data_IF_536577660340
#
_entry.id   IF_536577660340
#
_cell.length_a   1.000
_cell.length_b   1.000
_cell.length_c   1.000
_cell.angle_alpha   90.00
_cell.angle_beta   90.00
_cell.angle_gamma   90.00
#
_symmetry.space_group_name_H-M   'P 1'
#
loop_
_entity.id
_entity.type
_entity.pdbx_description
1 polymer ?
#
# COMPACT_ATOMS: atom_id res chain seq x y z
N UNK A 1 45.43 8.97 -53.45
CA UNK A 1 44.73 7.61 -52.87
C UNK A 1 43.36 8.14 -52.71
N UNK A 2 42.54 7.30 -52.68
CA UNK A 2 40.94 7.95 -52.33
C UNK A 2 40.43 7.97 -51.31
N UNK A 3 39.51 7.76 -49.76
CA UNK A 3 38.91 6.79 -48.92
C UNK A 3 37.45 6.60 -49.96
N UNK A 4 36.95 5.68 -49.99
CA UNK A 4 36.11 5.53 -50.36
C UNK A 4 34.77 4.88 -48.95
N UNK A 5 34.06 5.71 -48.69
CA UNK A 5 32.77 5.31 -47.41
C UNK A 5 31.87 4.44 -48.55
N UNK A 6 32.00 3.15 -47.52
CA UNK A 6 31.24 2.11 -48.12
C UNK A 6 29.92 2.12 -47.32
N UNK A 7 29.01 2.07 -48.58
CA UNK A 7 27.39 2.01 -48.34
C UNK A 7 26.81 1.29 -47.39
N UNK A 8 25.75 1.81 -46.55
CA UNK A 8 25.19 1.23 -45.93
C UNK A 8 23.84 0.15 -46.31
N UNK A 9 23.60 -0.62 -46.50
CA UNK A 9 22.61 -1.43 -47.41
C UNK A 9 20.96 -0.83 -47.52
N UNK A 10 20.32 -0.70 -48.75
CA UNK A 10 19.32 0.22 -48.73
C UNK A 10 18.04 -0.69 -48.86
N UNK A 11 18.27 -1.95 -48.01
CA UNK A 11 17.00 -2.71 -47.68
C UNK A 11 16.96 -2.56 -45.93
N UNK A 12 17.48 -1.78 -45.07
CA UNK A 12 16.52 -1.47 -43.63
C UNK A 12 15.94 -0.71 -43.64
N UNK A 13 15.73 0.17 -44.31
CA UNK A 13 14.92 1.62 -44.72
C UNK A 13 12.97 1.51 -44.75
N UNK A 14 13.55 0.40 -45.57
CA UNK A 14 12.00 0.08 -46.37
C UNK A 14 11.32 -0.78 -45.49
N UNK A 15 11.78 -1.89 -44.56
CA UNK A 15 10.94 -2.47 -43.73
C UNK A 15 10.14 -1.96 -42.35
N UNK A 16 11.23 -0.95 -41.77
CA UNK A 16 10.58 -0.37 -40.43
C UNK A 16 9.11 0.62 -40.73
N UNK A 17 8.63 1.04 -41.87
CA UNK A 17 7.20 1.68 -41.90
C UNK A 17 5.85 0.53 -41.99
N UNK A 18 6.35 -0.78 -42.62
CA UNK A 18 5.54 -1.75 -42.78
C UNK A 18 5.19 -2.57 -41.60
N UNK A 19 5.86 -2.08 -40.62
CA UNK A 19 5.89 -2.83 -39.50
C UNK A 19 5.20 -2.00 -38.28
N UNK A 20 5.42 -0.89 -38.57
CA UNK A 20 4.84 0.20 -37.55
C UNK A 20 3.42 0.42 -37.88
N UNK A 21 3.15 0.20 -39.13
CA UNK A 21 1.62 0.01 -39.76
C UNK A 21 0.83 -1.25 -39.40
N UNK A 22 1.43 -1.92 -39.37
CA UNK A 22 1.10 -3.59 -39.10
C UNK A 22 0.71 -3.00 -37.59
N UNK A 23 2.04 -2.77 -36.35
CA UNK A 23 1.55 -2.52 -35.13
C UNK A 23 0.25 -2.09 -34.76
N UNK A 24 0.20 -0.46 -35.72
CA UNK A 24 -1.11 0.19 -35.35
C UNK A 24 -2.24 -0.45 -35.62
N UNK A 25 -2.40 -1.48 -36.94
CA UNK A 25 -3.56 -1.94 -37.21
C UNK A 25 -3.98 -3.19 -36.40
N UNK A 26 -2.89 -3.73 -35.54
CA UNK A 26 -3.27 -5.11 -34.51
C UNK A 26 -3.68 -4.58 -33.16
N UNK A 27 -3.53 -3.22 -33.00
CA UNK A 27 -3.67 -2.38 -31.91
C UNK A 27 -4.86 -2.02 -31.98
N UNK A 28 -5.54 -1.59 -32.79
CA UNK A 28 -7.02 -1.38 -33.47
C UNK A 28 -7.48 -1.79 -33.81
N UNK A 29 -7.44 -3.11 -33.92
CA UNK A 29 -7.91 -4.74 -34.17
C UNK A 29 -8.38 -5.31 -32.59
N UNK A 30 -7.32 -5.23 -31.98
CA UNK A 30 -7.25 -5.40 -30.47
C UNK A 30 -8.32 -4.64 -29.72
N UNK A 31 -8.24 -3.31 -30.12
CA UNK A 31 -8.93 -2.38 -29.22
C UNK A 31 -11.01 -3.08 -29.79
N UNK A 32 -10.80 -2.92 -30.65
CA UNK A 32 -11.83 -3.28 -31.59
C UNK A 32 -12.69 -4.94 -31.06
N UNK A 33 -11.63 -5.83 -30.61
CA UNK A 33 -12.68 -6.93 -30.15
C UNK A 33 -12.44 -7.06 -28.62
N UNK A 34 -11.73 -5.94 -27.85
CA UNK A 34 -12.07 -5.58 -26.34
C UNK A 34 -13.23 -4.66 -26.33
N UNK A 35 -14.05 -3.73 -27.45
CA UNK A 35 -14.97 -3.34 -27.12
C UNK A 35 -16.37 -4.27 -27.84
N UNK A 36 -16.14 -4.87 -28.51
CA UNK A 36 -16.98 -6.12 -29.18
C UNK A 36 -17.43 -6.90 -27.67
N UNK A 37 -16.23 -7.67 -27.16
CA UNK A 37 -16.72 -8.52 -25.62
C UNK A 37 -17.00 -7.73 -24.62
N UNK A 38 -16.86 -6.35 -24.41
CA UNK A 38 -17.57 -5.21 -23.46
C UNK A 38 -18.63 -5.47 -23.95
N UNK A 39 -19.23 -5.24 -25.24
CA UNK A 39 -20.66 -5.12 -25.30
C UNK A 39 -21.36 -6.40 -25.05
N UNK A 40 -20.86 -7.81 -25.59
CA UNK A 40 -21.43 -8.69 -25.79
C UNK A 40 -21.17 -9.27 -24.23
N UNK A 41 -20.61 -8.88 -23.12
CA UNK A 41 -20.87 -9.10 -21.90
C UNK A 41 -21.78 -8.07 -21.27
N UNK A 42 -21.94 -6.94 -21.93
CA UNK A 42 -23.02 -6.08 -21.67
C UNK A 42 -24.32 -6.45 -21.70
N UNK A 43 -24.50 -7.07 -22.83
CA UNK A 43 -25.67 -7.62 -23.63
C UNK A 43 -26.40 -8.77 -22.79
N UNK A 44 -25.08 -9.78 -22.47
CA UNK A 44 -25.81 -10.95 -21.69
C UNK A 44 -26.04 -10.52 -19.93
N UNK A 45 -25.48 -9.64 -19.33
CA UNK A 45 -25.52 -9.24 -18.46
C UNK A 45 -27.54 -8.72 -18.75
N UNK A 46 -27.57 -7.79 -19.23
CA UNK A 46 -28.97 -7.25 -19.78
C UNK A 46 -29.97 -7.90 -19.57
N UNK A 47 -29.56 -9.53 -20.49
CA UNK A 47 -30.16 -10.64 -20.64
C UNK A 47 -30.68 -11.54 -19.69
N UNK A 48 -29.56 -11.53 -18.85
CA UNK A 48 -29.66 -12.60 -17.30
C UNK A 48 -30.26 -11.82 -16.19
N UNK A 49 -30.31 -10.19 -16.41
CA UNK A 49 -30.81 -9.62 -14.83
C UNK A 49 -32.14 -8.92 -15.13
N UNK A 50 -32.28 -8.72 -16.52
CA UNK A 50 -33.86 -8.26 -17.23
C UNK A 50 -33.67 -6.54 -16.75
N UNK A 51 -32.31 -5.99 -16.75
CA UNK A 51 -31.77 -4.26 -16.64
C UNK A 51 -32.19 -3.63 -17.58
N UNK A 52 -33.33 -3.21 -17.59
CA UNK A 52 -33.69 -2.56 -18.90
C UNK A 52 -32.84 -0.93 -19.36
N UNK A 53 -31.74 -1.06 -20.16
CA UNK A 53 -30.56 0.08 -20.68
C UNK A 53 -31.44 1.15 -21.44
N UNK A 54 -32.11 2.05 -21.12
CA UNK A 54 -32.44 3.47 -21.64
C UNK A 54 -31.46 3.87 -23.13
N UNK A 55 -32.14 3.47 -24.11
CA UNK A 55 -31.68 3.29 -25.64
C UNK A 55 -32.81 5.01 -26.30
N UNK A 56 -31.80 5.86 -25.46
CA UNK A 56 -32.01 6.84 -26.46
C UNK A 56 -32.55 8.48 -25.82
N UNK A 57 -31.68 9.10 -25.74
CA UNK A 57 -31.92 10.66 -26.00
C UNK A 57 -31.08 11.27 -26.71
N UNK A 58 -31.44 11.34 -28.41
CA UNK A 58 -30.49 12.28 -29.34
C UNK A 58 -31.14 13.30 -29.02
N UNK A 59 -30.41 14.19 -28.14
CA UNK A 59 -31.81 16.07 -28.45
C UNK A 59 -31.18 16.86 -27.26
N UNK A 60 -29.87 17.65 -27.85
CA UNK A 60 -29.93 18.76 -27.25
C UNK A 60 -29.21 19.34 -25.88
N UNK A 61 -28.26 19.26 -25.53
CA UNK A 61 -28.09 20.46 -24.47
C UNK A 61 -28.50 20.51 -22.69
N UNK A 62 -27.15 19.37 -22.57
CA UNK A 62 -27.30 20.06 -20.94
C UNK A 62 -25.61 19.74 -20.93
N UNK A 63 -24.96 21.46 -21.19
CA UNK A 63 -23.86 21.11 -20.38
C UNK A 63 -23.65 20.99 -19.03
N UNK A 64 -24.02 19.97 -18.83
CA UNK A 64 -23.27 19.23 -17.73
C UNK A 64 -21.88 19.04 -17.76
N UNK A 65 -20.94 19.70 -17.44
CA UNK A 65 -19.71 19.51 -17.74
C UNK A 65 -19.29 18.57 -16.97
N UNK A 66 -19.04 17.24 -17.55
CA UNK A 66 -18.58 16.17 -17.44
C UNK A 66 -16.63 16.30 -16.75
N UNK A 67 -16.63 16.99 -15.57
CA UNK A 67 -15.86 17.32 -14.30
C UNK A 67 -16.11 15.53 -14.10
N UNK A 68 -15.34 14.83 -15.02
CA UNK A 68 -14.81 13.52 -14.40
C UNK A 68 -15.27 13.52 -13.03
N UNK A 69 -16.09 12.63 -11.95
CA UNK A 69 -16.02 12.75 -10.66
C UNK A 69 -14.80 11.83 -10.62
N UNK A 70 -13.70 12.16 -10.19
CA UNK A 70 -12.78 12.08 -9.80
C UNK A 70 -12.70 10.86 -8.67
N UNK A 71 -13.39 9.38 -8.69
CA UNK A 71 -13.29 9.30 -7.37
C UNK A 71 -12.50 9.14 -6.77
N UNK A 72 -12.60 9.76 -5.41
CA UNK A 72 -11.69 10.04 -4.27
C UNK A 72 -11.20 8.78 -3.97
N UNK A 73 -9.93 8.83 -4.17
CA UNK A 73 -8.98 7.84 -3.93
C UNK A 73 -8.67 8.37 -2.87
N UNK A 74 -9.21 6.67 -1.49
CA UNK A 74 -9.37 6.25 -0.31
C UNK A 74 -8.05 5.34 -0.19
N UNK A 75 -8.00 5.02 1.01
CA UNK A 75 -7.20 4.34 1.58
C UNK A 75 -8.05 2.37 1.40
N UNK A 76 -9.45 2.59 1.67
CA UNK A 76 -9.79 1.44 1.61
C UNK A 76 -9.98 0.97 0.38
N UNK A 77 -10.56 1.76 -0.65
CA UNK A 77 -9.94 1.25 -2.53
C UNK A 77 -9.02 1.16 -2.55
N UNK A 78 -7.90 1.65 -2.26
CA UNK A 78 -6.22 1.49 -2.77
C UNK A 78 -6.19 0.11 -2.01
N UNK A 79 -6.75 -0.12 -0.56
CA UNK A 79 -5.97 -1.28 0.11
C UNK A 79 -6.50 -2.54 -0.66
N UNK A 80 -8.00 -2.40 -1.27
CA UNK A 80 -8.56 -3.25 -1.76
C UNK A 80 -7.43 -3.75 -3.24
N UNK A 81 -7.45 -2.42 -4.07
CA UNK A 81 -6.45 -3.04 -4.54
C UNK A 81 -5.34 -3.64 -4.75
N UNK A 82 -5.19 -3.34 -3.75
CA UNK A 82 -3.64 -3.90 -3.56
C UNK A 82 -3.51 -5.47 -2.99
N UNK A 83 -4.67 -6.10 -2.79
CA UNK A 83 -5.29 -7.41 -2.56
C UNK A 83 -5.49 -7.35 -0.66
N UNK A 84 -5.44 -6.00 0.18
CA UNK A 84 -5.62 -6.29 1.62
C UNK A 84 -5.87 -7.05 2.28
N UNK A 85 -7.60 -7.15 1.48
CA UNK A 85 -8.55 -8.02 2.15
C UNK A 85 -8.15 -9.29 2.22
N UNK A 86 -7.76 -10.16 0.72
CA UNK A 86 -7.61 -11.19 0.21
C UNK A 86 -6.13 -11.96 1.99
N UNK A 87 -5.83 -10.95 2.15
CA UNK A 87 -4.29 -11.21 3.22
C UNK A 87 -4.82 -11.08 4.29
N UNK A 88 -5.33 -10.49 4.54
CA UNK A 88 -6.31 -10.13 6.20
C UNK A 88 -7.01 -11.27 6.68
N UNK A 89 -7.73 -11.68 4.94
CA UNK A 89 -8.82 -12.86 5.61
C UNK A 89 -8.29 -14.31 5.64
N UNK A 90 -7.02 -14.80 4.58
CA UNK A 90 -6.23 -15.75 4.90
C UNK A 90 -5.31 -15.81 6.29
N UNK A 91 -5.12 -14.30 6.59
CA UNK A 91 -4.30 -14.19 8.21
C UNK A 91 -5.54 -14.52 9.31
N UNK A 92 -6.92 -14.25 9.09
CA UNK A 92 -8.23 -14.74 10.05
C UNK A 92 -8.52 -16.13 10.21
N UNK A 93 -8.15 -16.83 8.84
CA UNK A 93 -8.32 -18.24 9.00
C UNK A 93 -7.33 -19.13 9.49
N UNK A 94 -6.24 -18.57 9.25
CA UNK A 94 -4.96 -19.05 10.17
C UNK A 94 -5.37 -19.24 11.60
N UNK A 95 -5.64 -17.71 12.10
CA UNK A 95 -5.80 -17.64 13.31
C UNK A 95 -7.00 -18.35 13.90
N UNK A 96 -8.42 -18.31 13.68
CA UNK A 96 -9.02 -19.35 13.61
C UNK A 96 -8.62 -20.44 13.56
N UNK A 97 -8.12 -21.34 12.73
CA UNK A 97 -7.58 -22.77 12.54
C UNK A 97 -6.71 -22.57 13.85
N UNK A 98 -5.41 -22.13 14.09
CA UNK A 98 -4.84 -22.15 15.28
C UNK A 98 -5.34 -22.01 16.48
N UNK A 99 -6.71 -21.33 16.92
CA UNK A 99 -7.49 -20.81 17.78
C UNK A 99 -7.85 -22.37 18.15
N UNK A 100 -8.68 -23.07 17.26
CA UNK A 100 -9.13 -24.52 17.73
C UNK A 100 -8.15 -25.34 17.62
N UNK A 101 -7.17 -25.79 17.44
CA UNK A 101 -5.54 -26.44 17.46
C UNK A 101 -5.51 -26.28 19.15
N UNK A 102 -5.80 -24.67 19.31
CA UNK A 102 -4.82 -24.33 20.72
C UNK A 102 -6.03 -24.64 21.82
N UNK A 103 -7.77 -24.88 21.68
CA UNK A 103 -8.60 -24.95 22.69
C UNK A 103 -8.56 -26.99 22.45
N UNK A 104 -8.22 -27.52 21.22
CA UNK A 104 -8.30 -29.24 21.36
C UNK A 104 -6.34 -29.81 22.16
N UNK A 105 -5.80 -28.96 21.99
CA UNK A 105 -4.26 -29.15 22.74
C UNK A 105 -4.67 -28.69 24.55
N UNK A 106 -5.37 -28.23 24.60
CA UNK A 106 -5.65 -27.60 26.05
C UNK A 106 -6.35 -28.68 26.44
N UNK A 107 -7.40 -28.88 26.04
CA UNK A 107 -8.25 -30.35 26.61
C UNK A 107 -7.52 -30.69 27.10
N UNK A 108 -6.19 -31.53 26.52
CA UNK A 108 -5.16 -32.70 27.22
C UNK A 108 -4.42 -32.37 28.33
N UNK A 109 -4.32 -30.99 28.44
CA UNK A 109 -3.30 -30.67 29.66
C UNK A 109 -4.06 -30.70 30.88
N UNK A 110 -3.07 -30.51 31.84
CA UNK A 110 -3.35 -30.85 33.21
C UNK A 110 -4.30 -29.32 33.66
N UNK A 111 -4.57 -28.99 35.01
CA UNK A 111 -5.13 -27.86 35.41
C UNK A 111 -3.63 -26.50 35.51
N UNK A 112 -2.49 -26.94 35.93
CA UNK A 112 -1.41 -26.19 35.74
C UNK A 112 -0.91 -25.74 34.23
N UNK A 113 -0.57 -26.56 33.54
CA UNK A 113 -0.32 -26.76 32.60
C UNK A 113 -1.56 -25.77 31.89
N UNK A 114 -2.88 -25.95 31.73
CA UNK A 114 -4.04 -25.43 31.40
C UNK A 114 -3.68 -23.44 31.18
N UNK A 115 -3.51 -23.55 32.92
CA UNK A 115 -3.37 -22.02 33.59
C UNK A 115 -1.77 -20.83 32.95
N UNK A 116 -1.10 -21.59 32.82
CA UNK A 116 -0.01 -21.61 32.23
C UNK A 116 -0.34 -21.15 30.44
N UNK A 117 -0.83 -21.52 30.03
CA UNK A 117 -1.16 -21.40 28.43
C UNK A 117 -1.98 -20.26 28.17
N UNK A 118 -2.91 -20.48 29.33
CA UNK A 118 -3.99 -19.03 29.37
C UNK A 118 -3.23 -17.69 29.26
N UNK A 119 -2.44 -18.05 30.51
CA UNK A 119 -1.48 -16.14 30.94
C UNK A 119 -0.45 -16.43 29.70
N UNK A 120 0.29 -17.01 28.99
CA UNK A 120 0.66 -16.36 27.97
C UNK A 120 0.15 -16.19 26.72
N UNK A 121 -1.34 -16.62 26.69
CA UNK A 121 -2.01 -16.41 25.39
C UNK A 121 -2.17 -14.75 26.07
N UNK A 122 -2.89 -14.15 27.33
CA UNK A 122 -3.16 -13.14 27.57
C UNK A 122 -1.79 -12.25 27.14
N UNK A 123 -0.59 -12.65 27.51
CA UNK A 123 0.74 -12.21 27.42
C UNK A 123 1.33 -11.48 26.07
N UNK A 124 1.13 -12.52 25.27
CA UNK A 124 1.44 -12.52 23.74
C UNK A 124 0.09 -10.76 23.30
N UNK A 125 -0.85 -11.68 23.57
CA UNK A 125 -1.77 -10.76 23.12
C UNK A 125 -1.67 -9.01 23.65
N UNK A 126 -1.07 -9.05 24.81
CA UNK A 126 -0.84 -7.50 25.14
C UNK A 126 0.57 -7.32 24.55
N UNK A 127 1.41 -7.74 23.96
CA UNK A 127 2.72 -7.75 23.62
C UNK A 127 2.35 -7.58 21.99
N UNK A 128 1.21 -7.65 21.21
CA UNK A 128 0.78 -7.26 20.29
C UNK A 128 -0.09 -6.25 19.92
N UNK A 129 -0.53 -5.63 21.14
CA UNK A 129 -0.95 -3.94 20.88
C UNK A 129 0.23 -3.02 20.79
N UNK A 130 0.25 -2.57 19.90
CA UNK A 130 0.84 -1.74 19.21
C UNK A 130 0.84 -0.10 19.78
N UNK A 131 0.01 0.25 20.89
CA UNK A 131 -0.13 1.55 21.67
C UNK A 131 0.62 1.55 22.97
N UNK A 132 0.93 0.52 23.45
CA UNK A 132 1.59 -0.05 24.61
C UNK A 132 3.12 -0.04 24.30
N UNK A 133 3.45 1.09 25.29
CA UNK A 133 5.36 1.34 25.26
C UNK A 133 5.66 0.12 26.06
N UNK A 134 6.28 -1.04 25.19
CA UNK A 134 7.08 -2.52 25.75
C UNK A 134 8.57 -1.87 25.47
N UNK A 135 9.60 -1.69 26.08
CA UNK A 135 10.62 -1.27 26.34
C UNK A 135 11.01 -1.19 24.75
N UNK A 136 11.85 -0.19 24.44
CA UNK A 136 12.65 0.40 23.10
C UNK A 136 13.80 -0.56 22.82
N UNK A 137 14.23 -1.23 24.13
CA UNK A 137 15.28 -2.54 23.68
C UNK A 137 14.77 -3.28 22.60
N UNK A 138 15.57 -3.57 21.70
CA UNK A 138 14.95 -4.78 20.87
C UNK A 138 15.52 -5.90 21.26
N UNK A 139 15.00 -7.32 21.05
CA UNK A 139 15.70 -8.23 21.80
C UNK A 139 16.87 -8.84 21.91
N UNK A 140 17.32 -8.50 23.61
CA UNK A 140 18.00 -8.85 24.45
C UNK A 140 19.13 -10.35 23.71
N UNK A 141 18.13 -10.79 22.70
CA UNK A 141 19.12 -12.33 22.65
C UNK A 141 19.49 -12.02 21.22
N UNK A 142 20.47 -12.61 20.67
CA UNK A 142 21.74 -13.28 19.84
C UNK A 142 20.81 -13.77 18.79
N UNK A 143 19.86 -14.67 19.60
CA UNK A 143 18.59 -15.28 18.87
C UNK A 143 17.20 -15.20 18.79
N UNK A 144 17.00 -14.75 17.18
CA UNK A 144 16.02 -14.28 16.71
C UNK A 144 16.93 -12.96 15.51
N UNK A 145 18.01 -12.97 15.78
CA UNK A 145 19.29 -12.22 15.00
C UNK A 145 19.64 -12.93 13.92
N UNK A 146 19.77 -12.99 12.72
CA UNK A 146 20.06 -13.42 11.61
C UNK A 146 21.74 -14.04 12.18
N UNK A 147 21.80 -15.35 11.65
CA UNK A 147 23.41 -15.32 11.59
C UNK A 147 23.68 -14.32 10.47
N UNK A 148 24.74 -13.73 10.79
CA UNK A 148 25.10 -12.30 9.84
C UNK A 148 25.06 -12.73 8.15
N UNK A 149 24.06 -11.87 7.45
CA UNK A 149 24.18 -12.15 5.73
C UNK A 149 23.11 -12.77 5.66
N UNK A 150 21.57 -11.92 5.63
CA UNK A 150 20.53 -11.70 4.76
C UNK A 150 20.38 -10.76 5.62
N UNK A 151 18.92 -9.77 4.97
CA UNK A 151 18.09 -9.13 5.13
C UNK A 151 17.16 -10.24 4.76
N UNK A 152 15.51 -10.51 5.40
CA UNK A 152 14.69 -11.40 4.07
C UNK A 152 13.90 -10.36 3.41
N UNK A 153 14.51 -10.79 2.10
CA UNK A 153 13.81 -10.13 1.11
C UNK A 153 12.65 -8.56 1.18
N UNK A 154 11.72 -9.72 2.10
CA UNK A 154 10.70 -8.58 2.14
C UNK A 154 10.59 -7.64 3.32
N UNK A 155 11.51 -7.67 4.26
CA UNK A 155 12.15 -6.05 4.93
C UNK A 155 12.69 -5.11 4.10
N UNK A 156 13.66 -5.58 3.43
CA UNK A 156 14.24 -5.09 2.52
C UNK A 156 13.40 -4.28 1.49
N UNK A 157 12.56 -4.64 0.69
CA UNK A 157 11.47 -4.70 0.17
C UNK A 157 10.38 -3.31 1.06
N UNK A 158 10.42 -3.52 2.32
CA UNK A 158 9.21 -2.40 2.94
C UNK A 158 10.36 -1.43 3.02
N UNK A 159 11.26 -1.46 3.14
CA UNK A 159 12.68 -0.24 3.81
C UNK A 159 12.52 0.15 2.48
N UNK A 160 12.96 -0.23 1.32
CA UNK A 160 12.90 0.39 -0.36
C UNK A 160 11.64 0.80 -0.36
N UNK A 161 10.13 0.23 -0.18
CA UNK A 161 9.09 1.33 -0.60
C UNK A 161 9.23 2.42 0.56
N UNK A 162 9.49 2.23 1.65
CA UNK A 162 9.39 3.30 2.38
C UNK A 162 10.50 4.45 1.70
N UNK A 163 11.62 4.18 1.70
CA UNK A 163 12.75 5.41 1.03
C UNK A 163 12.06 6.01 -1.00
N UNK A 164 11.99 4.75 -1.28
CA UNK A 164 11.07 5.30 -2.82
C UNK A 164 9.87 6.42 -2.43
N UNK A 165 9.17 6.04 -1.48
CA UNK A 165 7.53 7.02 -1.42
C UNK A 165 8.60 8.41 -0.55
N UNK A 166 9.16 8.24 0.42
CA UNK A 166 9.57 9.25 0.80
C UNK A 166 10.82 10.30 -0.24
N UNK A 167 11.24 9.91 -1.06
CA UNK A 167 11.85 10.44 -2.33
C UNK A 167 11.11 10.57 -3.37
N UNK A 168 9.50 9.77 -3.63
CA UNK A 168 8.35 10.51 -4.40
C UNK A 168 7.81 11.63 -3.84
N UNK A 169 7.51 11.69 -2.39
CA UNK A 169 6.82 12.90 -1.88
C UNK A 169 7.81 13.82 -1.85
N UNK A 170 8.65 14.16 -2.01
CA UNK A 170 10.17 15.44 -1.88
C UNK A 170 10.19 15.71 -3.14
N UNK A 171 9.96 14.68 -4.47
CA UNK A 171 10.27 14.82 -5.57
C UNK A 171 8.47 15.68 -6.36
N UNK A 172 7.91 15.53 -5.43
CA UNK A 172 6.34 16.08 -6.11
C UNK A 172 6.25 17.37 -5.10
N UNK A 173 7.21 17.89 -3.79
CA UNK A 173 6.82 19.44 -3.93
C UNK A 173 8.18 19.95 -4.37
N UNK A 174 9.29 19.64 -4.85
CA UNK A 174 9.98 20.32 -5.36
C UNK A 174 10.14 20.43 -6.88
N UNK A 175 10.69 21.78 -6.64
CA UNK A 175 10.29 22.90 -7.99
C UNK A 175 8.71 23.07 -8.02
N UNK A 176 7.97 23.19 -7.07
CA UNK A 176 6.59 23.63 -7.51
C UNK A 176 6.31 25.33 -7.40
N UNK A 177 7.45 25.84 -6.98
CA UNK A 177 7.19 27.17 -6.70
C UNK A 177 7.71 28.25 -7.76
N UNK A 178 8.81 27.44 -8.41
CA UNK A 178 9.29 28.15 -9.89
C UNK A 178 8.16 27.55 -10.56
N UNK A 179 7.23 26.46 -11.08
CA UNK A 179 6.30 26.28 -11.49
C UNK A 179 5.14 27.37 -11.46
N UNK A 180 5.25 27.77 -10.71
CA UNK A 180 4.11 28.97 -10.81
C UNK A 180 4.72 29.95 -10.82
N UNK A 181 5.75 30.62 -11.46
CA UNK A 181 6.15 31.68 -11.52
C UNK A 181 5.68 32.39 -12.78
N UNK A 182 5.21 33.74 -12.64
CA UNK A 182 4.64 34.11 -13.73
C UNK A 182 3.30 33.96 -14.44
N UNK A 183 2.28 32.52 -13.54
CA UNK A 183 1.37 32.65 -14.05
C UNK A 183 0.24 33.02 -13.20
N UNK A 184 -0.99 33.70 -13.71
CA UNK A 184 -2.19 34.02 -13.39
C UNK A 184 -2.89 33.57 -12.17
N UNK A 185 -3.33 34.47 -10.80
CA UNK A 185 -3.99 34.30 -9.99
C UNK A 185 -5.09 32.55 -10.21
N UNK A 186 -5.57 32.59 -11.26
CA UNK A 186 -6.62 31.54 -11.36
C UNK A 186 -5.82 30.17 -11.59
N UNK A 187 -4.94 30.36 -12.68
CA UNK A 187 -4.28 29.05 -13.22
C UNK A 187 -3.28 28.94 -11.59
N UNK A 188 -2.59 30.09 -10.75
CA UNK A 188 -1.95 29.14 -9.70
C UNK A 188 -2.69 28.35 -8.69
N UNK A 189 -4.09 29.05 -8.81
CA UNK A 189 -5.12 28.09 -7.75
C UNK A 189 -5.50 26.59 -8.89
N UNK A 190 -6.04 26.67 -9.70
CA UNK A 190 -5.83 25.57 -10.57
C UNK A 190 -4.77 24.57 -10.35
N UNK A 191 -3.65 24.73 -11.05
CA UNK A 191 -1.85 23.98 -10.69
C UNK A 191 -1.93 23.65 -9.54
N UNK A 192 -2.30 24.76 -8.30
CA UNK A 192 -2.19 23.72 -7.06
C UNK A 192 -3.23 22.98 -6.39
N UNK A 193 -4.06 23.01 -7.11
CA UNK A 193 -5.41 22.13 -6.86
C UNK A 193 -4.96 20.97 -7.39
N UNK A 194 -4.57 20.78 -8.75
CA UNK A 194 -4.17 19.42 -9.30
C UNK A 194 -2.61 19.02 -8.76
N UNK A 195 -2.43 19.56 -8.22
CA UNK A 195 -0.71 18.86 -7.32
C UNK A 195 -1.03 18.71 -5.98
N UNK A 196 -1.65 19.40 -5.26
CA UNK A 196 -2.42 18.93 -4.01
C UNK A 196 -3.24 17.59 -4.10
N UNK A 197 -4.35 16.97 -5.19
CA UNK A 197 -4.65 15.87 -5.81
C UNK A 197 -3.84 14.86 -6.17
N UNK A 198 -2.90 15.31 -6.39
CA UNK A 198 -1.99 14.38 -7.16
C UNK A 198 -0.77 14.19 -5.92
N UNK A 199 -0.52 14.71 -5.14
CA UNK A 199 0.14 14.08 -3.89
C UNK A 199 -0.74 13.52 -2.42
N UNK A 200 -1.69 13.85 -2.65
CA UNK A 200 -2.50 13.29 -1.84
C UNK A 200 -3.20 11.90 -2.15
N UNK A 201 -2.91 11.62 -3.50
CA UNK A 201 -3.59 10.36 -4.19
C UNK A 201 -2.19 9.29 -4.06
N UNK A 202 -1.54 9.99 -4.42
CA UNK A 202 0.26 9.30 -4.13
C UNK A 202 0.03 8.77 -2.85
N UNK A 203 0.18 9.28 -1.93
CA UNK A 203 0.24 9.44 -0.10
C UNK A 203 -0.81 8.24 0.17
N UNK A 204 -2.08 8.43 -0.41
CA UNK A 204 -2.82 7.20 -0.14
C UNK A 204 -2.37 6.01 -0.94
N UNK A 205 -1.76 5.72 -1.90
CA UNK A 205 -1.48 4.35 -2.61
C UNK A 205 -0.50 4.16 -1.98
N UNK A 206 0.85 5.00 -1.83
CA UNK A 206 1.33 4.25 -1.22
C UNK A 206 1.25 3.43 0.59
N UNK A 207 0.47 4.31 0.95
CA UNK A 207 0.18 4.08 2.48
C UNK A 207 -0.40 2.50 2.18
N UNK A 208 -1.66 2.89 1.18
CA UNK A 208 -2.42 1.18 1.27
C UNK A 208 -1.09 0.23 0.65
N UNK A 209 -0.71 0.47 -0.22
CA UNK A 209 0.72 -0.28 -0.53
C UNK A 209 1.19 -0.98 0.22
N UNK A 210 2.10 -0.02 1.09
CA UNK A 210 2.66 -0.51 2.34
C UNK A 210 1.69 -1.56 3.28
N UNK A 211 0.81 -1.35 3.97
CA UNK A 211 -0.35 -1.55 4.75
C UNK A 211 -0.45 -3.19 3.91
N UNK A 212 -0.64 -3.44 2.63
CA UNK A 212 -0.98 -4.79 2.17
C UNK A 212 0.10 -5.33 2.58
N UNK A 213 1.87 -4.94 2.03
CA UNK A 213 2.47 -5.73 2.36
C UNK A 213 3.01 -5.83 3.66
N UNK A 214 2.75 -5.38 4.64
CA UNK A 214 2.52 -5.51 6.13
C UNK A 214 1.99 -6.49 6.69
N UNK A 215 0.75 -6.64 5.96
CA UNK A 215 -0.13 -7.98 6.80
C UNK A 215 0.29 -9.25 5.73
N UNK A 216 0.65 -8.86 4.55
CA UNK A 216 1.84 -10.27 3.93
C UNK A 216 2.73 -10.39 5.00
N UNK A 217 3.71 -9.92 5.02
CA UNK A 217 5.05 -10.18 5.89
C UNK A 217 4.12 -10.59 7.40
N UNK A 218 3.18 -10.46 7.78
CA UNK A 218 2.50 -10.81 9.03
C UNK A 218 2.12 -12.23 8.90
N UNK A 219 1.45 -12.68 7.79
CA UNK A 219 1.42 -14.04 6.88
C UNK A 219 2.30 -14.83 7.17
N UNK A 220 3.50 -14.56 6.32
CA UNK A 220 4.44 -15.40 6.27
C UNK A 220 5.15 -15.11 7.03
N UNK A 221 5.53 -14.93 8.72
CA UNK A 221 5.90 -15.14 9.67
C UNK A 221 5.17 -15.74 9.96
N UNK A 222 3.59 -16.09 10.28
CA UNK A 222 2.93 -16.75 11.15
C UNK A 222 2.99 -17.95 10.60
N UNK A 223 3.12 -18.00 9.31
CA UNK A 223 3.67 -19.53 8.62
C UNK A 223 4.99 -20.14 9.25
N UNK A 224 6.07 -19.17 9.04
CA UNK A 224 7.25 -19.46 9.24
C UNK A 224 7.44 -20.24 10.87
N UNK A 225 6.80 -19.58 11.32
CA UNK A 225 6.60 -20.26 13.01
C UNK A 225 5.88 -21.30 13.29
N UNK A 226 5.03 -21.82 12.51
CA UNK A 226 4.35 -23.33 11.80
C UNK A 226 5.66 -24.03 11.83
N UNK A 227 6.16 -23.72 10.36
CA UNK A 227 6.93 -24.64 9.79
C UNK A 227 7.97 -24.98 11.21
N UNK A 228 8.57 -24.02 11.50
CA UNK A 228 9.71 -24.39 12.34
C UNK A 228 9.42 -24.97 13.53
N UNK A 229 7.93 -24.97 14.18
CA UNK A 229 7.22 -26.06 15.16
C UNK A 229 7.16 -27.50 14.74
N UNK A 230 7.00 -27.35 13.41
CA UNK A 230 6.33 -28.87 12.92
C UNK A 230 7.52 -29.33 11.89
N UNK A 231 8.99 -28.53 12.18
CA UNK A 231 10.26 -29.76 12.06
C UNK A 231 10.86 -30.76 12.04
N UNK A 232 9.72 -31.76 11.50
CA UNK A 232 10.66 -33.53 10.84
C UNK A 232 11.78 -33.24 9.92
N UNK A 233 12.85 -33.43 10.22
CA UNK A 233 13.97 -33.04 9.77
C UNK A 233 14.30 -33.17 8.06
N UNK A 234 13.47 -33.52 7.06
CA UNK A 234 13.80 -33.80 5.68
C UNK A 234 12.78 -33.13 4.64
N UNK A 235 12.21 -32.02 5.07
CA UNK A 235 11.84 -31.35 3.78
C UNK A 235 12.17 -29.68 3.79
N UNK A 236 13.63 -29.47 2.51
CA UNK A 236 13.98 -28.49 1.97
C UNK A 236 12.74 -27.63 1.47
N UNK A 237 11.84 -26.78 1.82
CA UNK A 237 10.97 -26.33 1.56
C UNK A 237 11.28 -25.04 0.85
N UNK A 238 11.54 -24.68 -0.46
CA UNK A 238 12.78 -23.05 -1.08
C UNK A 238 12.00 -21.79 -0.23
N UNK A 239 10.85 -21.87 0.05
CA UNK A 239 10.19 -20.97 0.56
C UNK A 239 10.16 -20.67 1.98
N UNK A 240 10.46 -21.43 2.61
CA UNK A 240 10.68 -21.30 4.28
C UNK A 240 11.63 -20.00 4.03
N UNK A 241 10.69 -18.95 5.12
CA UNK A 241 11.64 -18.45 5.73
C UNK A 241 12.48 -18.89 6.79
N UNK A 242 13.95 -18.70 6.39
CA UNK A 242 14.52 -19.38 7.97
C UNK A 242 14.98 -18.49 9.04
N UNK A 243 13.61 -18.30 10.22
CA UNK A 243 13.94 -17.46 10.90
C UNK A 243 14.52 -18.52 12.12
N UNK A 244 15.60 -18.40 13.02
CA UNK A 244 15.91 -19.40 14.11
C UNK A 244 14.82 -18.83 15.67
N UNK A 245 13.31 -19.60 15.42
CA UNK A 245 12.59 -19.04 16.50
C UNK A 245 12.96 -19.50 17.73
N UNK A 246 13.04 -18.52 18.87
CA UNK A 246 12.84 -18.98 20.26
C UNK A 246 11.17 -19.81 20.33
N UNK A 247 12.18 -21.23 21.49
CA UNK A 247 10.42 -22.22 21.92
C UNK A 247 9.66 -21.30 22.75
N UNK A 248 10.27 -20.46 23.52
CA UNK A 248 9.43 -19.87 24.46
C UNK A 248 8.39 -18.43 23.32
N UNK A 249 6.80 -18.61 23.63
CA UNK A 249 6.16 -18.48 23.10
C UNK A 249 6.25 -16.18 22.77
N UNK A 250 6.65 -16.11 24.53
CA UNK A 250 6.50 -14.69 24.80
C UNK A 250 7.87 -13.77 23.85
N UNK A 251 8.93 -14.48 23.76
CA UNK A 251 10.12 -14.61 22.68
C UNK A 251 9.77 -14.27 21.16
N UNK A 252 9.10 -15.04 20.83
CA UNK A 252 8.16 -15.26 19.37
C UNK A 252 7.05 -13.77 19.55
N UNK A 253 6.47 -13.39 20.04
CA UNK A 253 5.68 -12.55 19.75
C UNK A 253 6.53 -11.32 20.15
N UNK A 254 7.58 -10.81 21.04
CA UNK A 254 8.29 -10.33 20.97
C UNK A 254 9.01 -9.74 19.52
N UNK A 255 9.47 -10.65 18.61
CA UNK A 255 9.91 -10.34 17.74
C UNK A 255 9.56 -9.99 16.71
N UNK A 256 8.10 -10.68 16.28
CA UNK A 256 7.11 -10.52 15.74
C UNK A 256 6.92 -9.02 16.05
N UNK A 257 6.27 -8.55 17.22
CA UNK A 257 5.96 -6.95 17.51
C UNK A 257 7.01 -6.16 17.36
N UNK A 258 8.51 -6.20 17.19
CA UNK A 258 9.18 -5.65 16.40
C UNK A 258 9.00 -5.28 15.67
N UNK A 259 9.07 -6.31 14.44
CA UNK A 259 8.92 -6.08 13.31
C UNK A 259 7.58 -5.05 12.53
N UNK A 260 6.56 -5.35 13.48
CA UNK A 260 5.30 -4.78 12.99
C UNK A 260 5.45 -2.97 13.25
N UNK A 261 5.83 -3.07 15.11
CA UNK A 261 6.47 -1.84 15.38
C UNK A 261 7.35 -0.97 14.07
N UNK A 262 8.42 -1.50 13.30
CA UNK A 262 9.24 -0.93 12.49
C UNK A 262 8.67 -0.59 11.40
N UNK A 263 7.64 -1.36 10.64
CA UNK A 263 6.75 -1.51 9.87
C UNK A 263 5.95 0.20 9.94
N UNK A 264 5.27 0.12 11.38
CA UNK A 264 4.31 1.21 11.73
C UNK A 264 5.17 2.72 11.76
N UNK A 265 6.43 2.33 12.45
CA UNK A 265 7.04 3.58 12.22
C UNK A 265 7.92 4.03 10.44
N UNK A 266 8.00 3.12 9.68
CA UNK A 266 7.82 3.65 8.09
C UNK A 266 6.99 3.70 7.39
N UNK A 267 5.55 3.34 8.10
CA UNK A 267 4.11 4.16 7.67
C UNK A 267 4.10 5.55 7.95
N UNK A 268 4.64 5.76 9.07
CA UNK A 268 4.50 7.50 9.72
C UNK A 268 5.24 7.78 8.76
N UNK A 269 6.46 7.78 8.84
CA UNK A 269 7.12 8.20 8.18
C UNK A 269 7.07 8.62 6.40
N UNK A 270 6.34 7.97 5.84
CA UNK A 270 5.90 8.15 4.34
C UNK A 270 4.46 9.26 4.33
N UNK A 271 3.35 8.83 5.62
CA UNK A 271 2.40 9.93 6.27
C UNK A 271 2.71 11.48 5.73
N UNK A 272 3.97 11.12 6.69
CA UNK A 272 4.66 12.73 7.19
C UNK A 272 5.11 13.10 6.37
N UNK A 273 6.17 12.50 4.88
CA UNK A 273 6.68 13.19 4.11
C UNK A 273 5.46 13.56 2.97
N UNK A 274 4.47 12.90 2.64
CA UNK A 274 3.49 13.82 1.99
C UNK A 274 2.58 14.66 2.49
N UNK A 275 2.36 14.68 3.83
CA UNK A 275 2.10 15.67 4.32
C UNK A 275 2.83 16.58 4.61
N UNK A 276 4.21 16.83 4.83
CA UNK A 276 5.42 17.87 4.50
C UNK A 276 5.25 18.23 2.56
N UNK A 277 5.16 17.56 1.95
CA UNK A 277 5.26 17.81 0.41
C UNK A 277 3.66 18.59 0.10
N UNK A 278 2.79 18.41 0.98
CA UNK A 278 1.36 18.99 0.95
C UNK A 278 1.65 20.63 1.48
N UNK A 279 2.07 20.71 2.42
CA UNK A 279 2.58 22.13 3.53
C UNK A 279 3.61 22.70 2.39
N UNK A 280 4.35 22.08 1.79
CA UNK A 280 5.54 23.11 0.81
C UNK A 280 5.11 23.33 -0.45
N UNK A 281 3.82 23.13 -0.71
CA UNK A 281 2.77 23.01 -2.14
C UNK A 281 2.24 24.31 -1.72
N UNK A 282 1.45 24.17 -0.33
CA UNK A 282 0.83 25.14 -0.04
C UNK A 282 1.66 26.83 0.56
N UNK A 283 2.77 26.81 1.34
CA UNK A 283 3.61 27.56 1.18
C UNK A 283 4.39 28.18 -0.21
N UNK A 284 4.21 27.20 -1.07
CA UNK A 284 4.56 27.61 -2.73
C UNK A 284 3.61 28.69 -3.14
N UNK A 285 1.96 28.12 -3.07
CA UNK A 285 0.71 28.86 -3.44
C UNK A 285 0.82 30.20 -2.40
N UNK A 286 0.90 30.36 -1.45
CA UNK A 286 0.60 31.32 -0.75
C UNK A 286 1.93 32.56 -0.93
N UNK A 287 3.39 32.12 -1.33
CA UNK A 287 4.19 32.95 -2.16
C UNK A 287 3.81 33.65 -3.14
N UNK A 288 3.52 32.56 -4.01
CA UNK A 288 2.94 32.66 -5.64
C UNK A 288 1.61 33.50 -5.67
N UNK A 289 0.42 33.51 -5.00
CA UNK A 289 -0.55 34.38 -4.80
C UNK A 289 -0.11 35.79 -4.27
N UNK A 290 0.96 36.22 -3.26
CA UNK A 290 0.81 37.09 -3.06
C UNK A 290 1.68 37.97 -3.79
N UNK A 291 2.72 37.45 -4.35
CA UNK A 291 3.41 38.01 -5.69
C UNK A 291 2.53 38.65 -6.92
N UNK A 292 1.58 37.31 -7.21
CA UNK A 292 0.63 37.68 -8.17
C UNK A 292 -0.26 38.65 -7.95
N UNK A 293 -0.98 39.15 -6.53
CA UNK A 293 -1.99 39.78 -5.80
C UNK A 293 -1.04 41.73 -5.74
N UNK A 294 -0.26 41.56 -5.50
CA UNK A 294 0.79 43.14 -5.92
C UNK A 294 0.17 43.73 -6.19
N UNK A 295 0.15 43.78 -7.90
CA UNK A 295 -0.46 44.51 -8.63
C UNK A 295 -1.78 44.82 -8.46
N UNK A 296 -2.87 43.75 -7.74
CA UNK A 296 -4.50 44.00 -7.85
C UNK A 296 -5.25 43.86 -6.67
N UNK A 297 -5.62 44.95 -6.10
CA UNK A 297 -6.45 44.67 -5.09
C UNK A 297 -7.83 44.05 -5.29
N UNK A 298 -7.88 43.08 -5.33
CA UNK A 298 -9.39 42.06 -5.37
C UNK A 298 -9.34 40.82 -4.60
N UNK A 299 -10.33 40.98 -3.74
CA UNK A 299 -10.76 39.97 -2.80
C UNK A 299 -11.34 38.68 -3.79
N UNK A 300 -10.59 37.71 -3.98
CA UNK A 300 -10.70 36.33 -4.56
C UNK A 300 -10.74 35.45 -3.32
N UNK A 301 -12.49 34.69 -3.53
CA UNK A 301 -12.97 34.37 -2.78
C UNK A 301 -12.61 32.55 -3.32
N UNK A 302 -11.93 32.20 -3.76
CA UNK A 302 -11.25 30.75 -4.12
C UNK A 302 -9.77 30.86 -3.00
N UNK A 303 -9.53 31.98 -2.33
CA UNK A 303 -8.20 31.59 -1.59
C UNK A 303 -8.31 30.68 -0.30
N UNK A 304 -9.72 30.78 0.27
CA UNK A 304 -9.69 30.20 1.50
C UNK A 304 -10.67 28.78 1.29
N UNK A 305 -11.24 28.62 0.13
CA UNK A 305 -11.43 27.20 -0.22
C UNK A 305 -10.05 26.45 -0.49
N UNK A 306 -9.03 26.93 -1.19
CA UNK A 306 -7.96 26.11 -1.29
C UNK A 306 -7.64 25.84 -0.20
N UNK A 307 -7.36 26.90 0.88
CA UNK A 307 -6.64 26.49 2.25
C UNK A 307 -7.68 25.54 3.21
N UNK A 308 -8.62 25.51 2.89
CA UNK A 308 -9.46 24.54 3.77
C UNK A 308 -9.36 22.92 2.98
N UNK A 309 -9.10 23.10 1.45
CA UNK A 309 -8.49 21.87 1.08
C UNK A 309 -7.35 21.01 1.04
N UNK A 310 -6.41 22.30 1.35
CA UNK A 310 -4.97 21.76 2.03
C UNK A 310 -5.23 21.17 3.06
N UNK A 311 -5.88 22.23 4.17
CA UNK A 311 -6.43 21.05 5.60
C UNK A 311 -7.37 19.85 5.38
N UNK A 312 -8.36 19.82 4.48
CA UNK A 312 -8.76 18.27 4.23
C UNK A 312 -7.97 17.43 3.70
N UNK A 313 -6.93 17.69 2.66
CA UNK A 313 -6.37 16.51 2.36
C UNK A 313 -5.18 15.60 3.52
N UNK A 314 -4.48 17.15 4.17
CA UNK A 314 -3.76 16.95 5.11
C UNK A 314 -4.31 16.34 6.76
N UNK A 315 -5.92 16.14 6.73
CA UNK A 315 -6.47 15.58 7.93
C UNK A 315 -6.47 13.97 7.23
N UNK A 316 -7.15 14.10 5.97
CA UNK A 316 -7.39 12.82 5.32
C UNK A 316 -6.17 11.54 5.82
N UNK A 317 -5.08 12.44 4.66
CA UNK A 317 -3.77 11.29 4.41
C UNK A 317 -3.53 10.65 5.94
N UNK A 318 -3.28 11.49 7.61
CA UNK A 318 -3.56 11.28 9.10
C UNK A 318 -4.54 10.54 9.20
N UNK A 319 -5.81 10.70 9.03
CA UNK A 319 -6.95 9.33 8.96
C UNK A 319 -6.35 7.93 8.53
N UNK A 320 -5.92 7.96 7.15
CA UNK A 320 -5.66 6.82 6.40
C UNK A 320 -4.67 6.15 7.17
N UNK A 321 -3.45 7.00 7.61
CA UNK A 321 -2.65 6.61 8.12
C UNK A 321 -2.71 6.05 9.57
N UNK A 322 -3.90 6.35 10.17
CA UNK A 322 -4.54 5.43 11.44
C UNK A 322 -5.28 3.84 10.92
N UNK A 323 -5.87 4.59 9.72
CA UNK A 323 -6.66 3.41 8.89
C UNK A 323 -5.63 2.26 8.88
N UNK A 324 -4.17 2.56 8.50
CA UNK A 324 -3.37 1.72 7.89
C UNK A 324 -2.84 0.67 9.13
N UNK A 325 -2.18 1.52 9.95
CA UNK A 325 -1.98 0.77 11.51
C UNK A 325 -2.95 0.30 12.02
N UNK A 326 -4.13 0.57 11.92
CA UNK A 326 -5.23 -0.25 12.49
C UNK A 326 -5.01 -2.08 11.51
N UNK A 327 -5.37 -1.48 10.66
CA UNK A 327 -5.43 -2.71 9.42
C UNK A 327 -4.16 -3.43 10.38
N UNK A 328 -2.86 -2.64 10.32
CA UNK A 328 -1.47 -3.55 10.72
C UNK A 328 -1.44 -4.43 12.47
N UNK A 329 -2.68 -3.70 13.17
CA UNK A 329 -3.08 -3.57 14.26
C UNK A 329 -3.81 -5.04 14.41
N UNK A 330 -4.80 -5.25 13.76
CA UNK A 330 -5.39 -6.25 13.62
C UNK A 330 -4.97 -7.62 13.08
N UNK A 331 -3.99 -7.82 11.89
CA UNK A 331 -3.32 -8.44 11.56
C UNK A 331 -2.11 -8.62 12.61
N UNK A 332 -1.53 -8.53 13.59
CA UNK A 332 -0.90 -8.27 14.49
C UNK A 332 -1.48 -9.46 15.48
N UNK A 333 -2.88 -9.14 15.89
CA UNK A 333 -3.54 -9.67 16.75
C UNK A 333 -4.09 -11.46 16.41
N UNK A 334 -4.70 -11.32 14.89
CA UNK A 334 -4.76 -12.70 14.93
C UNK A 334 -3.22 -13.56 14.76
N UNK A 335 -2.07 -13.16 14.93
CA UNK A 335 -1.17 -14.25 15.18
C UNK A 335 -0.98 -14.41 16.65
N UNK A 336 -1.89 -14.27 17.45
CA UNK A 336 -1.47 -14.53 19.38
C UNK A 336 -1.74 -16.24 19.01
N UNK A 337 -2.77 -16.87 18.89
CA UNK A 337 -2.81 -18.30 19.06
C UNK A 337 -2.22 -19.34 17.99
N UNK A 338 -1.48 -18.04 16.66
CA UNK A 338 -0.39 -19.17 15.81
C UNK A 338 0.69 -19.16 16.96
N UNK A 339 1.40 -18.28 17.60
CA UNK A 339 2.84 -18.21 18.27
C UNK A 339 2.66 -19.22 19.94
N UNK A 340 1.12 -19.41 20.17
CA UNK A 340 0.95 -19.91 21.58
C UNK A 340 1.16 -21.45 21.32
N UNK A 341 0.26 -21.66 20.42
CA UNK A 341 -0.04 -23.00 19.93
C UNK A 341 0.78 -23.62 18.94
N UNK A 342 1.98 -23.20 18.46
CA UNK A 342 2.79 -23.47 17.92
C UNK A 342 3.98 -23.85 18.94
N UNK A 343 3.87 -23.40 20.19
CA UNK A 343 4.57 -23.12 21.52
C UNK A 343 4.14 -24.46 22.35
N UNK A 344 3.33 -24.77 22.33
CA UNK A 344 2.33 -25.93 23.31
C UNK A 344 3.19 -27.45 22.55
N UNK A 345 3.55 -28.53 23.24
CA UNK A 345 3.87 -30.00 23.14
C UNK A 345 2.97 -30.51 22.41
N UNK A 346 3.38 -31.50 21.39
CA UNK A 346 2.96 -32.08 20.27
C UNK A 346 2.13 -33.20 21.48
N UNK A 347 0.95 -33.50 21.36
CA UNK A 347 0.12 -34.69 22.18
C UNK A 347 -0.05 -35.84 21.18
#
# INVERSE_FOLDING_TARGET
>A
ETIQQGELPAKASAIAPTILETGKSFTAKGMEVLERVGKETMEFIVEETGMEVDKGSNGEGDQQTEEEQFEEVSFDRCFYIYGGPDQLEELEALSSHYALLFNRKKGKLNAEQKTFYDGKLKEVQQIFNLSTNVDEDGPESDKGKKIESANTDAYAEMKKLCEASVSKAAKMAAGFTTALGGLSPNEIIKRTTNRLETIHSEGVHKLSEMCCLAVSQLLVLGKSVISSANKSKNEDDENDVKIDWPEDPISKGKIIRWKAQSISVDMEKVSTSFATGISDVAEAYAAAMQNALADKQDDLPNQKSLQEKVKSISIHLNSDQTSAVSKLQDALQYLAYVVVCASMPSV
#
